data_IF_893311445864
#
_entry.id   IF_893311445864
#
_cell.length_a   1.000
_cell.length_b   1.000
_cell.length_c   1.000
_cell.angle_alpha   90.00
_cell.angle_beta   90.00
_cell.angle_gamma   90.00
#
_symmetry.space_group_name_H-M   'P 1'
#
loop_
_entity.id
_entity.type
_entity.pdbx_description
1 polymer ?
#
# COMPACT_ATOMS: atom_id res chain seq x y z
N UNK A 1 -7.78 -25.16 32.96
CA UNK A 1 -8.74 -24.26 32.62
C UNK A 1 -8.02 -22.78 32.75
N UNK A 2 -7.27 -22.21 31.24
CA UNK A 2 -6.70 -20.56 31.71
C UNK A 2 -7.79 -19.52 31.69
N UNK A 3 -7.92 -18.55 32.80
CA UNK A 3 -8.71 -18.12 32.83
C UNK A 3 -9.29 -16.78 31.83
N UNK A 4 -10.05 -16.35 31.47
CA UNK A 4 -10.37 -15.68 30.67
C UNK A 4 -9.47 -15.31 29.32
N UNK A 5 -9.93 -16.41 27.86
CA UNK A 5 -9.26 -16.50 26.48
C UNK A 5 -8.88 -14.78 26.58
N UNK A 6 -8.30 -14.02 26.87
CA UNK A 6 -8.56 -12.50 26.23
C UNK A 6 -6.58 -12.54 25.87
N UNK A 7 -6.31 -12.24 24.28
CA UNK A 7 -5.16 -11.77 24.00
C UNK A 7 -4.93 -10.62 24.96
N UNK A 8 -3.37 -11.33 25.19
CA UNK A 8 -2.68 -10.16 26.24
C UNK A 8 -2.59 -8.82 25.94
N UNK A 9 -2.66 -8.14 24.64
CA UNK A 9 -2.91 -6.80 24.08
C UNK A 9 -3.98 -6.25 24.65
N UNK A 10 -5.52 -6.50 24.55
CA UNK A 10 -6.31 -6.07 25.13
C UNK A 10 -6.74 -5.40 26.11
N UNK A 11 -7.23 -3.96 26.49
CA UNK A 11 -7.69 -3.46 27.69
C UNK A 11 -8.66 -4.19 27.81
N UNK A 12 -9.41 -4.01 29.23
CA UNK A 12 -10.19 -4.77 30.27
C UNK A 12 -11.78 -3.78 29.50
N UNK A 13 -12.50 -4.52 29.98
CA UNK A 13 -13.82 -3.97 29.51
C UNK A 13 -14.22 -2.19 30.37
N UNK A 14 -13.62 -1.85 31.45
CA UNK A 14 -13.58 -0.73 32.12
C UNK A 14 -12.82 0.33 31.22
N UNK A 15 -11.37 -0.09 31.23
CA UNK A 15 -10.64 0.57 30.58
C UNK A 15 -11.07 1.00 28.89
N UNK A 16 -11.27 -0.12 28.32
CA UNK A 16 -11.86 0.39 27.23
C UNK A 16 -13.45 1.26 27.06
N UNK A 17 -14.20 0.90 27.94
CA UNK A 17 -15.68 2.09 28.32
C UNK A 17 -14.99 3.52 28.39
N UNK A 18 -14.23 3.95 29.50
CA UNK A 18 -13.45 4.60 29.82
C UNK A 18 -12.70 5.31 28.32
N UNK A 19 -12.01 4.92 27.52
CA UNK A 19 -11.52 5.19 26.59
C UNK A 19 -12.13 5.51 25.44
N UNK A 20 -12.94 4.38 24.84
CA UNK A 20 -14.56 5.27 23.99
C UNK A 20 -15.03 6.38 24.62
N UNK A 21 -14.98 6.24 25.58
CA UNK A 21 -15.95 7.82 26.20
C UNK A 21 -15.03 8.96 25.81
N UNK A 22 -13.83 8.72 26.35
CA UNK A 22 -13.34 9.49 25.47
C UNK A 22 -12.70 10.50 24.12
N UNK A 23 -12.61 9.38 23.64
CA UNK A 23 -12.24 9.32 21.95
C UNK A 23 -13.50 9.61 21.15
N UNK A 24 -14.95 9.18 21.36
CA UNK A 24 -15.93 9.23 20.79
C UNK A 24 -17.02 11.09 21.21
N UNK A 25 -16.18 11.39 22.17
CA UNK A 25 -16.78 12.63 22.59
C UNK A 25 -15.55 14.05 23.25
N UNK A 26 -15.25 14.71 21.90
CA UNK A 26 -14.06 15.85 22.12
C UNK A 26 -14.81 16.90 22.88
N UNK A 27 -15.86 16.97 23.19
CA UNK A 27 -17.11 18.03 23.31
C UNK A 27 -16.93 17.71 24.91
N UNK A 28 -16.65 16.62 25.56
CA UNK A 28 -17.14 16.36 27.26
C UNK A 28 -18.26 15.91 27.63
N UNK A 29 -19.26 15.77 26.76
CA UNK A 29 -20.47 15.71 26.89
C UNK A 29 -20.69 14.77 27.87
N UNK A 30 -22.11 14.47 28.71
CA UNK A 30 -21.71 13.88 30.02
C UNK A 30 -22.27 12.21 29.48
N UNK A 31 -22.47 12.10 28.30
CA UNK A 31 -23.93 10.51 28.01
C UNK A 31 -22.71 9.34 27.91
N UNK A 32 -23.21 8.49 28.82
CA UNK A 32 -22.37 6.93 28.58
C UNK A 32 -22.09 6.15 26.95
N UNK A 33 -21.03 5.89 27.13
CA UNK A 33 -20.38 4.94 26.16
C UNK A 33 -21.28 3.80 26.81
N UNK A 34 -21.86 2.54 26.43
CA UNK A 34 -22.15 1.29 26.45
C UNK A 34 -21.75 0.62 25.55
N UNK A 35 -20.60 -0.78 25.99
CA UNK A 35 -19.87 -1.67 25.44
C UNK A 35 -21.23 -2.86 25.07
N UNK A 36 -21.50 -3.04 23.98
CA UNK A 36 -22.67 -4.29 23.43
C UNK A 36 -21.90 -5.17 23.08
N UNK A 37 -21.17 -5.10 22.65
CA UNK A 37 -20.07 -6.72 22.40
C UNK A 37 -18.67 -6.04 21.91
N UNK A 38 -18.10 -7.63 21.92
CA UNK A 38 -16.54 -7.49 21.69
C UNK A 38 -16.18 -8.69 20.73
N UNK A 39 -15.57 -8.39 19.88
CA UNK A 39 -15.17 -9.54 18.62
C UNK A 39 -13.77 -9.69 18.47
N UNK A 40 -13.05 -10.79 18.41
CA UNK A 40 -11.52 -11.06 18.36
C UNK A 40 -11.46 -10.63 16.39
N UNK A 41 -10.68 -9.40 16.05
CA UNK A 41 -10.45 -9.30 14.68
C UNK A 41 -9.23 -10.73 14.58
N UNK A 42 -10.26 -11.68 13.42
CA UNK A 42 -9.82 -12.55 12.60
C UNK A 42 -8.23 -12.67 11.32
N UNK A 43 -8.00 -11.25 11.01
CA UNK A 43 -7.24 -11.06 10.18
C UNK A 43 -5.72 -10.68 10.80
N UNK A 44 -4.67 -10.98 10.50
CA UNK A 44 -3.33 -10.57 10.59
C UNK A 44 -3.24 -8.97 10.84
N UNK A 45 -2.50 -8.31 11.76
CA UNK A 45 -2.10 -6.76 11.68
C UNK A 45 -0.94 -6.99 12.85
N UNK A 46 -0.78 -6.02 12.55
CA UNK A 46 1.05 -5.25 12.99
C UNK A 46 0.74 -4.96 14.85
N UNK A 47 -0.46 -4.55 15.07
CA UNK A 47 -0.98 -4.25 16.24
C UNK A 47 -2.32 -5.31 16.78
N UNK A 48 -2.57 -5.50 18.11
CA UNK A 48 -3.63 -5.64 18.50
C UNK A 48 -5.21 -4.90 17.62
N UNK A 49 -5.96 -6.03 17.36
CA UNK A 49 -7.04 -5.22 16.93
C UNK A 49 -8.64 -5.72 17.60
N UNK A 50 -9.27 -5.82 17.81
CA UNK A 50 -10.53 -6.06 17.85
C UNK A 50 -11.93 -5.11 17.13
N UNK A 51 -12.95 -6.01 16.98
CA UNK A 51 -14.00 -4.78 16.61
C UNK A 51 -14.89 -4.97 17.43
N UNK A 52 -15.68 -3.63 17.83
CA UNK A 52 -16.28 -3.53 19.32
C UNK A 52 -17.98 -2.74 18.64
N UNK A 53 -18.80 -3.44 19.40
CA UNK A 53 -20.19 -2.89 19.14
C UNK A 53 -20.36 -2.22 20.36
N UNK A 54 -20.71 -0.78 19.85
CA UNK A 54 -21.36 0.06 21.40
C UNK A 54 -22.34 0.50 21.10
N UNK A 55 -23.07 1.83 22.10
CA UNK A 55 -23.85 2.86 22.30
C UNK A 55 -23.06 4.02 22.82
N UNK A 56 -23.89 4.86 22.09
CA UNK A 56 -22.69 6.43 22.42
C UNK A 56 -24.31 7.35 23.02
N UNK A 57 -24.33 7.34 24.02
CA UNK A 57 -25.55 8.46 24.76
C UNK A 57 -26.93 7.91 24.65
N UNK A 58 -27.93 8.44 24.62
CA UNK A 58 -29.42 7.78 23.91
C UNK A 58 -29.48 7.87 22.26
N UNK A 59 -28.67 7.47 21.89
CA UNK A 59 -28.71 7.00 19.99
C UNK A 59 -28.96 5.49 20.51
N UNK A 60 -30.06 5.62 19.43
CA UNK A 60 -30.64 4.17 19.99
C UNK A 60 -29.90 2.99 18.88
N UNK A 61 -29.14 3.87 17.78
CA UNK A 61 -28.57 2.65 16.67
C UNK A 61 -26.89 2.36 17.25
N UNK A 62 -26.80 1.34 17.06
CA UNK A 62 -25.33 0.81 17.65
C UNK A 62 -24.46 1.22 17.06
N UNK A 63 -23.33 1.65 16.97
CA UNK A 63 -21.99 1.77 16.49
C UNK A 63 -21.09 0.49 16.29
N UNK A 64 -20.88 -0.01 15.18
CA UNK A 64 -19.53 -1.25 15.27
C UNK A 64 -18.57 -0.51 15.00
N UNK A 65 -17.27 -0.34 15.51
CA UNK A 65 -15.92 -0.09 15.40
C UNK A 65 -14.96 -1.53 15.27
N UNK A 66 -13.95 -0.82 14.66
CA UNK A 66 -12.65 -1.53 14.83
C UNK A 66 -11.74 -0.68 15.10
N UNK A 67 -11.01 -1.44 16.04
CA UNK A 67 -9.56 -0.75 16.96
C UNK A 67 -8.83 -1.08 17.01
N UNK A 68 -7.79 -0.54 16.82
CA UNK A 68 -6.26 -0.78 16.25
C UNK A 68 -5.67 -0.30 17.95
N UNK A 69 -4.94 -1.22 18.64
CA UNK A 69 -4.41 -0.75 19.65
C UNK A 69 -2.80 -0.29 19.75
N UNK A 70 -2.01 0.69 20.01
CA UNK A 70 -0.85 0.67 19.41
C UNK A 70 -0.12 0.56 20.54
N UNK A 71 1.11 0.07 20.63
CA UNK A 71 1.86 -0.69 21.93
C UNK A 71 3.43 -0.12 21.65
N UNK A 72 4.44 0.24 22.60
CA UNK A 72 5.14 0.44 22.55
C UNK A 72 6.70 -0.08 21.45
N UNK A 73 6.14 -1.27 21.47
CA UNK A 73 7.49 -1.85 20.86
C UNK A 73 6.66 -2.02 19.77
N UNK A 74 6.65 -2.09 18.18
CA UNK A 74 6.13 -2.74 17.06
C UNK A 74 7.66 -2.69 15.88
N UNK A 75 7.31 -2.98 14.70
CA UNK A 75 8.21 -3.09 14.03
C UNK A 75 8.39 -1.94 12.74
N UNK A 76 9.28 -0.91 12.98
CA UNK A 76 8.59 0.27 12.34
C UNK A 76 9.47 0.22 10.79
N UNK A 77 9.91 -1.59 10.41
CA UNK A 77 10.49 -1.25 9.00
C UNK A 77 11.61 0.10 8.48
N UNK A 78 12.50 -0.13 9.64
CA UNK A 78 13.07 1.23 9.29
C UNK A 78 12.48 2.70 8.96
N UNK A 79 11.42 2.79 9.58
CA UNK A 79 10.75 3.69 9.78
C UNK A 79 10.01 4.12 8.84
N UNK A 80 10.02 3.12 7.82
CA UNK A 80 8.84 2.99 6.83
C UNK A 80 7.36 2.72 7.38
N UNK A 81 7.23 2.32 8.58
CA UNK A 81 6.09 2.49 9.26
C UNK A 81 5.88 3.38 10.34
N UNK A 82 4.88 4.12 10.60
CA UNK A 82 4.46 4.71 11.68
C UNK A 82 3.84 3.84 13.10
N UNK A 83 3.29 4.66 13.99
CA UNK A 83 2.92 4.28 15.41
C UNK A 83 1.47 4.42 14.95
N UNK A 84 0.61 3.76 15.79
CA UNK A 84 -1.34 4.39 15.82
C UNK A 84 -1.36 5.22 15.84
N UNK A 85 -0.53 6.22 16.46
CA UNK A 85 -0.98 7.88 16.54
C UNK A 85 -1.06 8.46 15.56
N UNK A 86 -0.02 7.86 14.25
CA UNK A 86 0.60 8.75 13.27
C UNK A 86 -0.52 8.09 12.60
N UNK A 87 -0.99 6.77 12.15
CA UNK A 87 -1.96 6.25 11.43
C UNK A 87 -3.05 7.13 11.72
N UNK A 88 -3.78 7.79 12.51
CA UNK A 88 -5.34 8.33 13.48
C UNK A 88 -4.92 9.80 12.82
N UNK A 89 -3.47 10.18 12.91
CA UNK A 89 -3.14 11.64 12.35
C UNK A 89 -3.16 11.88 10.93
N UNK A 90 -2.88 10.44 10.26
CA UNK A 90 -3.25 10.63 8.44
C UNK A 90 -4.65 10.61 8.38
N UNK A 91 -5.56 9.94 9.15
CA UNK A 91 -7.11 9.79 8.71
C UNK A 91 -7.43 11.19 9.73
N UNK A 92 -7.40 12.07 10.35
CA UNK A 92 -7.77 13.35 10.67
C UNK A 92 -7.18 14.22 9.65
N UNK A 93 -5.91 14.67 9.77
CA UNK A 93 -5.25 15.71 8.19
C UNK A 93 -5.30 15.53 7.16
N UNK A 94 -4.70 14.01 6.47
CA UNK A 94 -4.80 13.62 5.45
C UNK A 94 -5.99 13.46 4.48
N UNK A 95 -6.90 12.13 5.20
CA UNK A 95 -8.13 11.75 4.79
C UNK A 95 -9.41 12.70 4.88
N UNK A 96 -9.44 12.95 5.99
CA UNK A 96 -10.89 13.47 6.33
C UNK A 96 -11.11 15.15 5.68
N UNK A 97 -9.82 15.68 5.50
CA UNK A 97 -10.19 17.38 4.40
C UNK A 97 -11.10 16.49 2.91
N UNK A 98 -10.26 15.26 2.37
CA UNK A 98 -10.71 14.92 1.09
C UNK A 98 -11.93 14.57 0.63
N UNK A 99 -12.68 13.92 1.72
CA UNK A 99 -14.06 13.47 1.90
C UNK A 99 -14.00 12.19 1.08
N UNK A 100 -12.84 11.52 0.78
CA UNK A 100 -12.94 10.32 -0.28
C UNK A 100 -13.15 9.17 0.79
N UNK A 101 -14.16 7.88 -0.03
CA UNK A 101 -14.49 6.55 0.77
C UNK A 101 -13.14 6.15 1.24
N UNK A 102 -13.53 6.42 2.96
CA UNK A 102 -12.41 5.79 3.94
C UNK A 102 -13.11 5.00 4.64
N UNK A 103 -13.05 4.27 5.71
CA UNK A 103 -13.53 4.26 7.14
C UNK A 103 -13.72 5.65 7.47
N UNK A 104 -14.94 5.35 8.48
CA UNK A 104 -15.31 6.74 9.12
C UNK A 104 -14.01 6.56 10.40
N UNK A 105 -13.41 8.03 10.61
CA UNK A 105 -12.55 8.36 11.73
C UNK A 105 -13.43 8.48 12.88
N UNK A 106 -13.39 7.64 13.82
CA UNK A 106 -14.61 8.14 15.18
C UNK A 106 -13.45 9.21 16.51
N UNK A 107 -12.18 8.94 16.27
CA UNK A 107 -11.41 9.39 17.03
C UNK A 107 -9.85 8.29 17.38
N UNK A 108 -8.92 9.14 18.32
CA UNK A 108 -7.99 8.70 18.75
C UNK A 108 -8.06 8.78 20.69
N UNK A 109 -7.92 7.88 21.42
CA UNK A 109 -7.80 7.31 22.41
C UNK A 109 -6.06 7.33 22.93
N UNK A 110 -5.38 8.50 23.78
CA UNK A 110 -3.77 8.95 24.19
C UNK A 110 -4.01 8.21 25.26
N UNK A 111 -3.60 7.32 25.88
CA UNK A 111 -2.96 6.31 26.95
C UNK A 111 -2.41 7.18 27.99
N UNK A 112 -2.07 8.36 27.90
CA UNK A 112 -0.57 9.01 28.72
C UNK A 112 1.12 8.16 28.31
N UNK A 113 0.80 7.13 27.53
CA UNK A 113 1.93 6.15 27.52
C UNK A 113 2.31 6.21 26.11
N UNK A 114 3.47 6.92 25.85
CA UNK A 114 4.40 7.02 24.72
C UNK A 114 3.95 6.34 23.71
N UNK A 115 3.39 6.14 22.53
CA UNK A 115 3.60 5.14 21.78
C UNK A 115 2.32 4.17 22.21
N UNK A 116 1.69 4.22 23.04
CA UNK A 116 0.33 3.45 23.35
C UNK A 116 -1.34 4.23 22.96
N UNK A 117 -1.43 4.37 21.61
CA UNK A 117 -2.81 5.19 21.40
C UNK A 117 -3.47 4.07 20.97
N UNK A 118 -4.94 4.35 20.41
CA UNK A 118 -6.15 3.24 20.33
C UNK A 118 -6.35 4.17 19.19
N UNK A 119 -6.62 4.03 17.44
CA UNK A 119 -7.14 4.36 16.51
C UNK A 119 -8.59 3.71 16.52
N UNK A 120 -9.60 4.58 16.49
CA UNK A 120 -10.86 3.94 16.43
C UNK A 120 -11.65 4.67 14.80
N UNK A 121 -12.13 3.55 14.43
CA UNK A 121 -12.76 3.67 13.00
C UNK A 121 -13.65 2.97 12.71
N UNK A 122 -15.08 2.93 11.60
CA UNK A 122 -15.76 2.17 11.28
C UNK A 122 -15.15 1.19 11.00
N UNK A 123 -16.03 -0.29 11.45
CA UNK A 123 -16.10 -1.48 11.19
C UNK A 123 -16.80 -1.35 9.80
N UNK A 124 -15.96 -2.13 8.34
CA UNK A 124 -16.85 -2.03 6.97
C UNK A 124 -17.56 -3.13 7.07
N UNK A 125 -18.47 -3.73 7.44
CA UNK A 125 -19.15 -4.93 7.32
C UNK A 125 -19.57 -5.21 6.23
N UNK A 126 -19.12 -6.22 5.53
CA UNK A 126 -19.06 -7.05 4.26
C UNK A 126 -18.52 -6.09 3.18
N UNK A 127 -17.45 -5.86 3.75
CA UNK A 127 -16.46 -4.85 3.20
C UNK A 127 -15.45 -6.69 2.60
N UNK A 128 -15.07 -6.79 1.63
CA UNK A 128 -14.36 -7.64 0.65
C UNK A 128 -12.72 -7.51 0.58
N UNK A 129 -11.63 -7.94 0.90
CA UNK A 129 -10.45 -7.62 0.43
C UNK A 129 -10.04 -7.60 -0.86
N UNK A 130 -9.50 -6.74 -1.33
CA UNK A 130 -9.79 -6.21 -3.08
C UNK A 130 -9.01 -7.45 -4.15
N UNK A 131 -8.07 -8.10 -2.77
CA UNK A 131 -6.87 -9.29 -3.07
C UNK A 131 -7.50 -10.34 -3.55
N UNK A 132 -9.12 -10.12 -2.75
CA UNK A 132 -10.00 -11.98 -2.22
C UNK A 132 -11.02 -11.30 -3.27
N UNK A 133 -11.50 -10.52 -3.90
CA UNK A 133 -12.77 -10.31 -4.48
C UNK A 133 -12.62 -10.56 -5.94
N UNK A 134 -13.85 -11.43 -6.29
CA UNK A 134 -14.15 -12.15 -7.27
C UNK A 134 -14.54 -11.28 -8.66
N UNK A 135 -15.08 -10.02 -8.00
CA UNK A 135 -15.38 -9.32 -9.12
C UNK A 135 -14.26 -8.09 -9.72
N UNK A 136 -13.35 -8.60 -10.84
CA UNK A 136 -13.07 -7.98 -11.41
C UNK A 136 -12.71 -6.57 -11.66
N UNK A 137 -13.94 -5.73 -11.28
CA UNK A 137 -14.01 -4.20 -10.75
C UNK A 137 -13.10 -3.68 -9.71
N UNK A 138 -12.84 -4.58 -8.71
CA UNK A 138 -12.68 -4.03 -7.31
C UNK A 138 -11.08 -3.59 -7.51
N UNK A 139 -10.43 -4.27 -8.37
CA UNK A 139 -8.88 -3.39 -8.85
C UNK A 139 -8.81 -2.12 -9.27
N UNK A 140 -9.55 -2.36 -10.62
CA UNK A 140 -10.10 -1.02 -11.37
C UNK A 140 -10.53 0.22 -10.65
N UNK A 141 -11.34 -0.81 -9.89
CA UNK A 141 -11.80 0.67 -8.27
C UNK A 141 -10.81 1.39 -7.81
N UNK A 142 -10.08 0.40 -7.18
CA UNK A 142 -9.40 1.12 -6.26
C UNK A 142 -8.19 1.39 -7.10
N UNK A 143 -7.56 1.34 -8.22
CA UNK A 143 -6.20 2.29 -9.40
C UNK A 143 -7.30 3.52 -8.95
N UNK A 144 -8.68 3.72 -10.26
CA UNK A 144 -9.52 4.84 -9.81
C UNK A 144 -9.03 6.01 -8.49
N UNK A 145 -9.62 4.84 -6.94
CA UNK A 145 -9.78 5.72 -6.20
C UNK A 145 -8.27 6.05 -6.12
N UNK A 146 -7.09 5.32 -6.28
CA UNK A 146 -5.67 5.74 -5.78
C UNK A 146 -5.48 7.14 -6.60
N UNK A 147 -5.47 7.41 -8.04
CA UNK A 147 -5.33 8.24 -8.56
C UNK A 147 -6.06 9.41 -8.26
N UNK A 148 -7.47 9.43 -7.99
CA UNK A 148 -7.96 10.70 -7.91
C UNK A 148 -7.27 10.90 -6.04
N UNK A 149 -7.04 10.24 -5.61
CA UNK A 149 -5.91 10.63 -3.67
C UNK A 149 -4.75 11.51 -4.19
N UNK A 150 -4.12 10.98 -5.26
CA UNK A 150 -2.69 11.58 -6.08
C UNK A 150 -3.10 12.70 -6.55
N UNK A 151 -4.17 13.10 -7.34
CA UNK A 151 -4.13 14.08 -8.03
C UNK A 151 -5.24 14.79 -6.71
N UNK A 152 -5.62 14.48 -6.16
CA UNK A 152 -6.15 15.28 -4.99
C UNK A 152 -4.90 16.17 -4.00
N UNK A 153 -3.79 15.17 -3.72
CA UNK A 153 -2.86 15.23 -2.92
C UNK A 153 -1.60 16.12 -3.75
N UNK A 154 -1.59 16.29 -4.64
CA UNK A 154 -0.53 17.01 -6.17
C UNK A 154 0.27 18.38 -5.33
N UNK A 155 -0.36 19.17 -4.70
CA UNK A 155 -0.02 20.47 -4.05
C UNK A 155 0.31 20.48 -2.66
N UNK A 156 -0.69 19.31 -2.07
CA UNK A 156 -0.66 19.41 -0.07
C UNK A 156 1.10 19.03 0.13
N UNK A 157 2.04 18.39 -0.66
CA UNK A 157 2.95 17.86 0.27
C UNK A 157 3.55 19.18 0.77
N UNK A 158 3.73 20.55 0.38
CA UNK A 158 4.05 21.63 0.79
C UNK A 158 3.18 22.08 2.38
N UNK A 159 2.27 21.73 2.84
CA UNK A 159 1.73 22.42 3.64
C UNK A 159 2.24 21.84 4.81
N UNK A 160 2.07 22.92 6.07
CA UNK A 160 2.88 22.57 7.20
C UNK A 160 2.09 21.42 7.86
N UNK A 161 0.57 21.54 7.63
CA UNK A 161 -0.26 20.41 8.15
C UNK A 161 0.65 18.85 7.68
N UNK A 162 1.06 18.81 6.79
CA UNK A 162 1.71 17.10 6.24
C UNK A 162 3.00 17.61 6.71
N UNK A 163 3.57 18.08 7.57
CA UNK A 163 4.98 18.14 7.88
C UNK A 163 5.17 16.99 8.64
N UNK A 164 4.85 16.17 9.05
CA UNK A 164 4.66 15.37 10.06
C UNK A 164 5.10 14.03 8.86
N UNK A 165 4.94 13.25 7.99
CA UNK A 165 4.93 12.84 6.83
C UNK A 165 6.32 12.44 6.57
N UNK A 166 6.92 11.21 6.77
CA UNK A 166 7.96 11.11 5.96
C UNK A 166 8.07 11.54 4.69
N UNK A 167 9.20 11.73 4.13
CA UNK A 167 9.49 12.00 2.22
C UNK A 167 10.55 11.03 2.16
N UNK A 168 10.17 10.33 0.92
CA UNK A 168 11.29 9.62 0.75
C UNK A 168 12.72 10.02 -0.52
N UNK A 169 13.54 10.28 0.49
CA UNK A 169 14.86 11.09 0.17
C UNK A 169 15.47 9.69 -0.44
N UNK A 170 16.68 10.01 -1.18
CA UNK A 170 17.56 9.37 -1.79
C UNK A 170 18.63 8.48 -0.56
N UNK A 171 18.56 8.61 0.79
CA UNK A 171 19.05 8.21 1.81
C UNK A 171 18.16 7.15 1.99
N UNK A 172 16.91 7.38 2.20
CA UNK A 172 15.56 6.29 2.55
C UNK A 172 15.57 5.19 1.13
N UNK A 173 16.15 5.37 -0.38
CA UNK A 173 15.58 5.00 -1.40
C UNK A 173 17.15 3.75 -0.88
N UNK A 174 18.21 4.43 -0.88
CA UNK A 174 19.54 3.50 -1.01
C UNK A 174 19.47 2.26 -0.03
N UNK A 175 18.69 2.71 1.46
CA UNK A 175 19.02 1.63 2.23
C UNK A 175 18.11 0.45 2.14
N UNK A 176 17.23 0.31 1.19
CA UNK A 176 16.66 -0.94 1.01
C UNK A 176 17.65 -2.12 0.23
N UNK A 177 18.69 -1.71 -0.75
CA UNK A 177 19.11 -2.30 -1.51
C UNK A 177 20.85 -2.46 -0.66
N UNK A 178 21.04 -1.78 0.33
CA UNK A 178 21.91 -1.91 0.97
C UNK A 178 21.88 -3.03 1.90
N UNK A 179 20.22 -3.31 2.53
CA UNK A 179 20.16 -4.14 3.75
C UNK A 179 19.87 -5.58 2.72
N UNK A 180 19.64 -5.39 1.60
CA UNK A 180 19.38 -6.86 0.61
C UNK A 180 20.75 -6.98 0.23
N UNK A 181 21.47 -6.65 -0.11
CA UNK A 181 22.91 -7.13 -0.28
C UNK A 181 23.27 -7.55 1.08
N UNK A 182 23.80 -6.99 2.46
CA UNK A 182 24.19 -7.10 3.44
C UNK A 182 23.51 -8.73 4.19
N UNK A 183 22.23 -8.89 3.91
CA UNK A 183 21.34 -10.00 4.07
C UNK A 183 21.97 -11.42 3.00
N UNK A 184 22.37 -10.69 1.65
CA UNK A 184 22.55 -11.93 0.89
C UNK A 184 23.93 -11.93 0.48
N UNK A 185 24.65 -11.32 1.35
CA UNK A 185 25.99 -11.63 1.17
C UNK A 185 26.91 -12.96 1.79
N UNK A 186 26.63 -13.54 2.48
CA UNK A 186 26.92 -15.17 2.75
C UNK A 186 26.27 -16.07 1.89
N UNK A 187 25.64 -15.77 0.59
CA UNK A 187 24.72 -16.42 -0.33
C UNK A 187 25.44 -15.77 -1.59
N UNK A 188 25.98 -15.65 -1.81
CA UNK A 188 26.80 -14.97 -3.15
C UNK A 188 26.81 -15.85 -4.38
N UNK A 189 27.17 -16.87 -3.74
CA UNK A 189 27.32 -18.09 -4.91
C UNK A 189 25.81 -18.61 -5.32
N UNK A 190 24.84 -19.03 -4.40
CA UNK A 190 23.30 -18.98 -4.56
C UNK A 190 22.73 -17.85 -5.29
N UNK A 191 22.93 -16.68 -5.18
CA UNK A 191 22.16 -15.95 -5.27
C UNK A 191 22.84 -14.47 -6.37
N UNK A 192 23.91 -14.69 -7.22
CA UNK A 192 24.69 -14.20 -8.14
C UNK A 192 24.53 -13.04 -8.67
N UNK A 193 23.04 -13.00 -8.54
CA UNK A 193 22.02 -11.86 -9.48
C UNK A 193 21.91 -10.19 -8.75
N UNK A 194 21.88 -10.62 -7.56
CA UNK A 194 21.73 -10.03 -6.10
C UNK A 194 21.90 -8.66 -6.28
N UNK A 195 23.81 -8.57 -6.36
CA UNK A 195 24.31 -7.53 -6.56
C UNK A 195 24.01 -6.59 -7.62
N UNK A 196 24.35 -6.98 -9.21
CA UNK A 196 23.53 -6.94 -10.44
C UNK A 196 22.36 -5.77 -9.95
N UNK A 197 21.22 -6.75 -9.73
CA UNK A 197 19.73 -6.00 -9.00
C UNK A 197 20.41 -4.57 -8.42
N UNK A 198 20.51 -4.85 -7.12
CA UNK A 198 21.23 -4.11 -6.40
C UNK A 198 21.83 -2.81 -6.91
N UNK A 199 22.61 -2.76 -7.96
CA UNK A 199 23.52 -1.92 -8.80
C UNK A 199 22.38 -1.14 -9.71
N UNK A 200 21.56 -2.07 -10.39
CA UNK A 200 20.57 -1.31 -11.12
C UNK A 200 19.49 -0.76 -10.12
N UNK A 201 18.77 -1.07 -9.34
CA UNK A 201 18.13 -0.08 -8.59
C UNK A 201 18.95 0.92 -8.15
N UNK A 202 19.94 1.12 -7.70
CA UNK A 202 20.81 2.58 -7.39
C UNK A 202 20.80 3.46 -8.90
N UNK A 203 20.95 2.89 -9.91
CA UNK A 203 20.82 4.23 -10.62
C UNK A 203 19.70 4.64 -11.18
N UNK A 204 18.36 3.67 -10.63
CA UNK A 204 17.08 3.95 -10.79
C UNK A 204 16.89 5.24 -9.46
N UNK A 205 17.46 5.40 -8.56
CA UNK A 205 17.16 6.06 -7.29
C UNK A 205 16.75 7.98 -7.77
N UNK A 206 17.75 8.39 -8.43
CA UNK A 206 17.18 9.80 -9.26
C UNK A 206 16.06 9.55 -9.73
N UNK A 207 15.56 9.18 -10.63
CA UNK A 207 14.08 9.08 -11.17
C UNK A 207 13.25 9.16 -10.37
N UNK A 208 12.96 8.19 -9.24
CA UNK A 208 12.38 8.64 -7.73
C UNK A 208 12.52 9.54 -6.99
N UNK A 209 13.93 10.41 -6.68
CA UNK A 209 13.89 11.38 -6.00
C UNK A 209 13.16 12.87 -6.77
N UNK A 210 13.57 12.56 -8.09
CA UNK A 210 13.13 13.78 -9.11
C UNK A 210 11.70 13.83 -9.48
N UNK A 211 11.25 12.77 -9.42
CA UNK A 211 9.66 12.77 -9.81
C UNK A 211 8.96 13.36 -8.90
N UNK A 212 7.78 13.96 -9.87
CA UNK A 212 6.39 14.55 -8.98
C UNK A 212 6.07 13.93 -7.82
N UNK A 213 6.09 14.49 -6.74
CA UNK A 213 5.85 13.59 -5.21
C UNK A 213 4.47 13.97 -4.96
N UNK A 214 3.42 13.37 -4.48
CA UNK A 214 2.05 13.43 -4.14
C UNK A 214 2.29 12.60 -2.46
N UNK A 215 0.96 12.60 -1.56
CA UNK A 215 1.20 11.88 -0.88
C UNK A 215 0.60 10.62 -0.92
N UNK A 216 1.14 9.79 -0.26
CA UNK A 216 1.04 8.17 -1.23
C UNK A 216 0.27 7.61 0.11
N UNK A 217 -0.24 6.15 -0.29
CA UNK A 217 -0.30 5.01 1.00
C UNK A 217 0.69 4.23 1.68
N UNK A 218 1.34 3.87 0.99
CA UNK A 218 2.90 3.59 0.94
C UNK A 218 2.92 1.53 0.99
N UNK A 219 1.44 1.47 0.93
CA UNK A 219 1.37 0.07 1.28
C UNK A 219 0.01 -0.58 0.55
N UNK A 220 -0.48 0.19 -0.17
CA UNK A 220 -1.90 -0.02 -0.87
C UNK A 220 -1.60 -1.47 -1.76
N UNK A 221 -1.86 -2.27 -1.02
CA UNK A 221 -1.91 -3.80 -1.81
C UNK A 221 -3.65 -4.38 -1.94
N UNK A 222 -3.56 -4.83 -2.55
CA UNK A 222 -5.25 -5.20 -2.35
C UNK A 222 -5.62 -5.73 -1.11
N UNK A 223 -4.79 -6.11 -0.52
CA UNK A 223 -5.19 -6.93 0.93
C UNK A 223 -5.41 -5.53 2.10
N UNK A 224 -5.04 -4.20 1.39
CA UNK A 224 -5.33 -3.44 2.45
C UNK A 224 -6.46 -2.66 1.96
N UNK A 225 -7.02 -2.96 0.81
CA UNK A 225 -8.52 -2.39 0.60
C UNK A 225 -9.62 -3.33 0.57
N UNK A 226 -10.80 -2.04 1.22
CA UNK A 226 -11.67 -2.72 1.04
C UNK A 226 -12.79 -2.62 -0.19
N UNK A 227 -13.67 -3.53 -0.83
CA UNK A 227 -14.75 -3.18 -1.96
C UNK A 227 -15.71 -3.62 -0.73
N UNK A 228 -16.46 -2.41 -1.06
CA UNK A 228 -18.43 -2.51 -0.97
C UNK A 228 -19.29 -2.03 -1.66
N UNK A 229 -19.70 -2.17 -1.96
CA UNK A 229 -21.18 -1.44 -3.24
C UNK A 229 -20.45 -1.16 -4.12
N UNK A 230 -19.19 -1.72 -4.96
CA UNK A 230 -18.93 -0.48 -6.21
C UNK A 230 -17.67 0.16 -5.46
N UNK A 231 -17.28 0.32 -4.29
CA UNK A 231 -16.46 1.54 -3.45
C UNK A 231 -14.97 0.97 -3.25
N UNK A 232 -14.39 1.79 -3.10
CA UNK A 232 -13.10 1.04 -2.52
C UNK A 232 -12.72 2.27 -1.07
N UNK A 233 -12.51 1.39 -0.14
CA UNK A 233 -12.24 1.46 1.07
C UNK A 233 -10.76 1.45 1.28
N UNK A 234 -9.62 2.40 1.38
CA UNK A 234 -8.11 1.76 2.01
C UNK A 234 -7.95 1.85 3.17
N UNK A 235 -7.52 1.26 4.06
CA UNK A 235 -7.01 0.69 5.35
C UNK A 235 -5.47 0.53 5.40
N UNK A 236 -5.33 0.62 7.00
CA UNK A 236 -4.08 0.70 7.37
C UNK A 236 -2.87 1.73 6.94
N UNK A 237 -2.86 3.15 7.17
CA UNK A 237 -2.17 4.12 6.53
C UNK A 237 -1.17 4.10 7.35
N UNK A 238 -0.27 3.67 7.84
CA UNK A 238 0.72 3.46 9.05
C UNK A 238 2.01 3.87 7.83
N UNK A 239 2.10 3.53 6.81
CA UNK A 239 3.12 3.62 6.03
C UNK A 239 2.91 5.20 4.64
N UNK A 240 2.40 5.53 5.07
CA UNK A 240 1.89 7.02 4.34
C UNK A 240 3.09 7.88 4.66
N UNK A 241 2.88 8.65 3.44
CA UNK A 241 4.41 9.30 2.70
C UNK A 241 4.28 10.26 2.16
N UNK A 242 5.53 10.86 1.45
CA UNK A 242 5.63 11.76 0.38
C UNK A 242 5.70 11.51 -0.52
N UNK A 243 6.23 10.47 -1.79
CA UNK A 243 6.63 10.06 -2.93
C UNK A 243 6.36 10.07 -4.02
N UNK A 244 6.52 9.31 -5.30
CA UNK A 244 5.85 9.39 -6.42
C UNK A 244 4.58 8.35 -6.04
N UNK A 245 3.35 8.89 -6.75
CA UNK A 245 2.37 7.83 -6.33
C UNK A 245 2.12 6.46 -7.11
N UNK A 246 3.03 6.29 -8.34
CA UNK A 246 3.38 5.49 -9.25
C UNK A 246 3.70 3.85 -8.18
N UNK A 247 4.21 4.47 -6.78
CA UNK A 247 4.46 3.38 -5.59
C UNK A 247 3.12 2.79 -5.50
N UNK A 248 2.27 3.54 -5.16
CA UNK A 248 0.94 2.79 -4.92
C UNK A 248 0.32 2.45 -5.61
N UNK A 249 0.66 2.51 -7.19
CA UNK A 249 -0.04 1.95 -8.34
C UNK A 249 0.69 0.36 -8.56
N UNK A 250 2.03 0.37 -8.58
CA UNK A 250 3.05 -0.66 -8.50
C UNK A 250 2.39 -1.94 -7.56
N UNK A 251 2.36 -1.09 -6.20
CA UNK A 251 2.13 -1.89 -5.40
C UNK A 251 0.64 -2.68 -5.26
N UNK A 252 -0.40 -2.10 -5.68
CA UNK A 252 -1.38 -2.23 -6.00
C UNK A 252 -1.69 -3.17 -7.37
N UNK A 253 -0.92 -3.67 -8.19
CA UNK A 253 -1.02 -4.35 -9.25
C UNK A 253 0.22 -5.78 -9.76
N UNK A 254 1.22 -5.41 -8.47
CA UNK A 254 2.30 -6.18 -8.43
C UNK A 254 2.31 -7.82 -8.74
N UNK A 255 1.66 -8.13 -8.17
CA UNK A 255 0.87 -9.59 -8.48
C UNK A 255 0.17 -9.88 -8.88
N UNK A 256 -0.43 -9.01 -9.82
CA UNK A 256 -1.05 -9.68 -11.10
C UNK A 256 -0.45 -9.35 -12.34
N UNK A 257 -1.78 -10.51 -13.40
CA UNK A 257 -1.00 -10.82 -14.74
C UNK A 257 -1.04 -9.30 -15.35
N UNK A 258 0.06 -9.31 -16.66
CA UNK A 258 0.27 -7.93 -17.36
C UNK A 258 -1.38 -7.53 -17.78
N UNK A 259 -2.60 -7.92 -17.85
CA UNK A 259 -3.41 -7.69 -18.90
C UNK A 259 -4.38 -6.59 -17.41
N UNK A 260 -4.19 -7.41 -16.42
CA UNK A 260 -4.41 -6.71 -14.78
C UNK A 260 -4.10 -5.26 -15.13
N UNK A 261 -2.71 -5.54 -14.93
CA UNK A 261 -1.50 -4.24 -14.52
C UNK A 261 -1.90 -3.03 -15.40
N UNK A 262 -2.21 -3.60 -16.30
CA UNK A 262 -2.38 -2.49 -18.07
C UNK A 262 -3.97 -1.97 -17.95
N UNK A 263 -4.55 -2.65 -17.10
CA UNK A 263 -5.76 -1.72 -16.89
C UNK A 263 -6.00 -0.70 -16.12
N UNK A 264 -5.66 -1.45 -14.69
CA UNK A 264 -5.13 -0.48 -13.39
C UNK A 264 -4.56 0.99 -13.68
N UNK A 265 -3.11 0.59 -14.96
CA UNK A 265 -2.90 1.79 -15.52
C UNK A 265 -3.42 3.12 -15.95
N UNK A 266 -4.49 2.13 -16.62
CA UNK A 266 -5.10 3.35 -17.86
C UNK A 266 -6.14 3.64 -16.59
N UNK A 267 -6.50 3.49 -15.95
CA UNK A 267 -7.99 3.86 -14.99
C UNK A 267 -7.30 4.61 -13.81
N UNK A 268 -6.11 4.24 -13.74
CA UNK A 268 -5.29 5.45 -12.70
C UNK A 268 -4.71 6.14 -13.44
N UNK A 269 -4.44 6.68 -14.44
CA UNK A 269 -3.72 7.92 -15.14
C UNK A 269 -4.81 8.84 -15.95
N UNK A 270 -5.77 8.34 -16.27
CA UNK A 270 -6.94 8.92 -16.56
C UNK A 270 -7.54 9.21 -15.58
N UNK A 271 -7.69 8.75 -13.99
CA UNK A 271 -7.91 9.79 -12.66
C UNK A 271 -7.12 10.14 -12.37
N UNK A 272 -5.99 10.43 -12.41
CA UNK A 272 -4.81 11.05 -11.73
C UNK A 272 -4.60 12.07 -12.94
N UNK A 273 -4.52 11.97 -14.27
CA UNK A 273 -4.10 13.32 -15.27
C UNK A 273 -5.46 12.89 -16.04
N UNK A 274 -6.50 13.38 -16.36
CA UNK A 274 -7.65 13.89 -17.23
C UNK A 274 -6.76 14.42 -18.45
N UNK A 275 -5.72 15.57 -18.04
CA UNK A 275 -5.11 16.43 -19.71
C UNK A 275 -4.27 15.50 -20.46
N UNK A 276 -3.91 14.58 -20.04
CA UNK A 276 -2.82 13.55 -20.02
C UNK A 276 -1.71 12.94 -19.46
N UNK A 277 -0.99 12.24 -19.65
CA UNK A 277 -0.01 11.08 -18.57
C UNK A 277 1.18 11.57 -18.86
N UNK A 278 2.07 12.19 -18.23
CA UNK A 278 3.11 12.50 -18.45
C UNK A 278 4.36 11.71 -18.71
N UNK A 279 4.92 12.11 -19.95
CA UNK A 279 6.28 11.31 -20.74
C UNK A 279 7.31 10.60 -19.66
N UNK A 280 6.89 11.05 -18.72
CA UNK A 280 8.26 10.16 -17.26
C UNK A 280 7.72 8.99 -16.78
N UNK A 281 6.01 8.80 -17.10
CA UNK A 281 5.52 8.03 -16.10
C UNK A 281 5.94 6.29 -16.10
N UNK A 282 6.68 6.06 -17.32
CA UNK A 282 6.87 4.57 -17.59
C UNK A 282 8.25 4.25 -17.46
N UNK A 283 8.95 5.42 -17.25
CA UNK A 283 10.20 5.20 -16.40
C UNK A 283 10.00 5.16 -15.22
N UNK A 284 9.11 6.34 -14.57
CA UNK A 284 9.30 6.20 -12.50
C UNK A 284 8.60 4.96 -12.68
N UNK A 285 7.21 4.18 -13.57
CA UNK A 285 6.71 3.05 -12.76
C UNK A 285 7.72 1.99 -12.97
N UNK A 286 8.54 1.78 -14.00
CA UNK A 286 9.40 0.56 -13.67
C UNK A 286 10.49 0.35 -12.69
N UNK A 287 10.94 2.07 -12.18
CA UNK A 287 11.88 2.16 -10.75
C UNK A 287 11.00 1.96 -9.62
N UNK A 288 9.93 2.06 -9.63
CA UNK A 288 8.99 2.05 -8.79
C UNK A 288 8.77 0.40 -8.59
N UNK A 289 8.52 -0.62 -9.61
CA UNK A 289 8.71 -1.97 -8.97
C UNK A 289 10.02 -2.45 -8.49
N UNK A 290 11.43 -1.90 -9.14
CA UNK A 290 12.27 -2.60 -8.39
C UNK A 290 12.14 -1.59 -6.79
N UNK A 291 11.62 -0.59 -6.57
CA UNK A 291 11.80 -0.37 -4.74
C UNK A 291 10.63 -0.97 -4.82
N UNK A 292 9.45 -1.55 -4.80
CA UNK A 292 8.83 -2.47 -4.41
C UNK A 292 9.51 -4.24 -3.53
N UNK A 293 10.00 -4.44 -4.81
CA UNK A 293 10.88 -5.71 -4.55
C UNK A 293 11.99 -5.20 -3.95
N UNK A 294 12.63 -4.39 -3.56
CA UNK A 294 13.70 -4.32 -2.76
C UNK A 294 13.26 -3.78 -1.36
N UNK A 295 11.90 -3.14 -1.37
CA UNK A 295 11.35 -2.68 -0.12
C UNK A 295 10.77 -4.09 0.66
N UNK A 296 10.30 -5.06 0.04
CA UNK A 296 9.99 -6.49 0.55
C UNK A 296 11.51 -7.43 1.00
N UNK A 297 12.63 -7.22 -0.26
CA UNK A 297 14.35 -7.80 0.17
C UNK A 297 14.41 -7.38 1.18
N UNK A 298 14.26 -6.10 1.69
CA UNK A 298 15.24 -5.26 2.78
C UNK A 298 14.59 -5.50 4.23
N UNK A 299 13.32 -5.49 4.23
CA UNK A 299 12.48 -5.88 5.33
C UNK A 299 12.76 -7.18 6.39
N UNK A 300 13.48 -7.11 7.44
CA UNK A 300 14.18 -7.79 8.40
C UNK A 300 13.26 -8.95 8.57
N UNK A 301 12.15 -8.82 8.64
CA UNK A 301 11.18 -9.64 8.94
C UNK A 301 10.72 -11.08 7.51
N UNK A 302 11.12 -10.73 6.89
CA UNK A 302 11.48 -11.65 5.66
C UNK A 302 12.78 -12.06 5.28
N UNK A 303 14.10 -11.36 5.37
CA UNK A 303 15.63 -11.75 5.75
C UNK A 303 15.75 -12.68 6.39
N UNK A 304 15.01 -13.99 6.58
CA UNK A 304 15.16 -15.07 7.23
C UNK A 304 15.45 -15.75 6.48
N UNK A 305 16.27 -16.29 5.70
CA UNK A 305 17.11 -17.35 4.56
C UNK A 305 17.11 -18.75 5.85
N UNK A 306 16.89 -19.82 5.15
CA UNK A 306 16.78 -21.15 6.02
C UNK A 306 18.20 -21.48 5.99
N UNK A 307 19.10 -21.23 6.87
CA UNK A 307 20.39 -21.80 7.07
C UNK A 307 20.33 -22.97 8.14
N UNK A 308 20.06 -24.33 7.62
CA UNK A 308 20.58 -25.05 8.54
C UNK A 308 19.51 -25.71 9.50
N UNK A 309 19.52 -27.05 9.00
CA UNK A 309 19.18 -28.14 10.06
C UNK A 309 17.58 -27.85 10.79
N UNK A 310 16.57 -29.03 10.16
CA UNK A 310 15.17 -28.84 11.38
C UNK A 310 14.25 -27.61 11.42
N UNK A 311 14.77 -26.57 10.60
CA UNK A 311 13.73 -25.43 11.05
C UNK A 311 12.22 -25.77 10.90
N UNK A 312 11.79 -25.22 12.37
CA UNK A 312 10.14 -24.53 12.60
C UNK A 312 9.82 -24.46 10.87
N UNK A 313 8.03 -24.65 10.77
CA UNK A 313 7.12 -24.55 9.83
C UNK A 313 7.08 -23.06 9.04
N UNK A 314 7.32 -22.32 10.16
CA UNK A 314 7.10 -21.03 10.24
C UNK A 314 8.31 -20.13 9.39
N UNK A 315 9.50 -20.81 9.40
CA UNK A 315 10.48 -20.34 9.04
C UNK A 315 10.60 -20.94 7.58
N UNK A 316 10.58 -21.96 7.08
CA UNK A 316 10.30 -22.73 6.09
C UNK A 316 9.56 -21.71 5.20
N UNK A 317 7.84 -21.60 5.46
CA UNK A 317 7.05 -20.56 4.87
C UNK A 317 7.71 -19.04 4.82
N UNK A 318 8.58 -18.41 5.29
CA UNK A 318 9.16 -17.17 5.63
C UNK A 318 10.21 -17.11 4.52
N UNK A 319 11.23 -18.37 4.54
CA UNK A 319 12.13 -18.37 3.01
C UNK A 319 11.83 -18.49 1.70
N UNK A 320 10.59 -20.02 1.55
CA UNK A 320 9.92 -19.88 0.41
C UNK A 320 9.13 -18.13 0.10
N UNK A 321 8.60 -17.40 0.95
CA UNK A 321 8.23 -16.31 0.54
C UNK A 321 9.29 -15.20 0.14
N UNK A 322 10.41 -15.59 0.80
CA UNK A 322 11.63 -14.25 0.35
C UNK A 322 12.76 -15.05 -0.55
N UNK A 323 12.37 -15.95 -0.93
CA UNK A 323 12.95 -16.79 -2.66
C UNK A 323 12.03 -16.36 -3.52
N UNK A 324 10.80 -16.55 -3.36
CA UNK A 324 9.56 -16.08 -4.23
C UNK A 324 10.04 -14.62 -4.56
N UNK A 325 10.05 -13.45 -3.50
CA UNK A 325 10.14 -12.21 -3.76
C UNK A 325 11.39 -11.79 -4.37
N UNK A 326 12.43 -12.99 -4.34
CA UNK A 326 13.76 -12.49 -5.17
C UNK A 326 13.56 -12.78 -6.59
N UNK A 327 12.92 -14.04 -6.82
CA UNK A 327 12.41 -14.56 -8.24
C UNK A 327 11.74 -13.70 -8.99
N UNK A 328 10.42 -12.93 -8.21
CA UNK A 328 9.64 -12.00 -9.10
C UNK A 328 10.50 -10.68 -9.13
N UNK A 329 11.58 -10.17 -8.28
CA UNK A 329 12.42 -9.26 -8.62
C UNK A 329 13.56 -9.55 -9.80
N UNK A 330 13.81 -10.92 -9.80
CA UNK A 330 14.88 -11.33 -10.95
C UNK A 330 14.00 -11.10 -12.48
N UNK A 331 12.75 -11.65 -12.44
CA UNK A 331 11.84 -11.29 -13.38
C UNK A 331 11.33 -9.83 -13.74
N UNK A 332 11.61 -8.48 -13.13
CA UNK A 332 11.16 -7.39 -13.17
C UNK A 332 12.38 -7.04 -13.52
N UNK A 333 13.41 -7.51 -13.64
CA UNK A 333 14.48 -6.81 -14.37
C UNK A 333 14.85 -7.55 -16.00
N UNK A 334 14.15 -8.72 -15.68
CA UNK A 334 14.70 -9.16 -17.38
C UNK A 334 13.52 -8.58 -17.86
N UNK A 335 12.39 -8.41 -17.76
CA UNK A 335 11.65 -7.04 -18.77
C UNK A 335 12.01 -6.19 -18.95
N UNK A 336 12.40 -5.51 -18.06
CA UNK A 336 12.76 -3.89 -18.30
C UNK A 336 13.88 -3.89 -18.82
N UNK A 337 14.40 -5.46 -19.12
CA UNK A 337 16.15 -4.91 -19.95
C UNK A 337 15.74 -5.30 -21.73
N UNK A 338 14.75 -5.91 -21.46
CA UNK A 338 14.10 -5.87 -23.26
C UNK A 338 14.26 -4.26 -23.58
N UNK A 339 14.70 -4.49 -24.82
CA UNK A 339 15.19 -2.76 -25.27
C UNK A 339 13.31 -3.12 -26.35
N UNK A 340 12.42 -1.72 -26.10
CA UNK A 340 11.13 -1.74 -26.36
C UNK A 340 11.80 -1.21 -28.05
N UNK A 341 11.45 -2.07 -29.14
CA UNK A 341 11.87 -2.32 -30.42
C UNK A 341 11.06 -0.53 -30.99
N UNK A 342 11.78 0.44 -30.99
CA UNK A 342 11.55 1.00 -31.84
C UNK A 342 10.43 0.83 -33.13
N UNK A 343 9.26 1.25 -33.32
CA UNK A 343 8.68 1.22 -34.32
C UNK A 343 9.22 1.97 -35.62
N UNK A 344 9.74 1.09 -36.49
CA UNK A 344 10.55 1.71 -37.86
C UNK A 344 9.31 2.54 -38.18
N UNK A 345 9.05 4.05 -37.69
CA UNK A 345 8.20 4.80 -38.79
C UNK A 345 8.81 4.56 -40.30
N UNK A 346 9.46 3.83 -40.79
CA UNK A 346 9.72 3.71 -42.30
C UNK A 346 8.86 3.77 -43.21
N UNK A 347 8.02 4.60 -43.33
CA UNK A 347 6.78 5.31 -44.60
C UNK A 347 7.22 5.78 -45.33
N UNK A 348 8.35 5.61 -46.53
CA UNK A 348 8.45 6.29 -47.96
C UNK A 348 7.48 5.59 -48.60
N UNK A 349 6.24 6.56 -48.96
CA UNK A 349 5.17 6.37 -50.06
C UNK A 349 6.37 6.58 -51.29
N UNK A 350 6.65 5.61 -52.38
CA UNK A 350 6.84 6.04 -53.57
C UNK A 350 5.88 6.43 -54.65
N UNK A 351 5.32 7.24 -54.55
CA UNK A 351 4.70 8.03 -56.07
C UNK A 351 4.38 6.95 -57.49
N UNK A 352 4.39 5.99 -57.69
CA UNK A 352 4.52 5.50 -58.74
C UNK A 352 3.09 5.66 -59.74
N UNK A 353 3.25 6.15 -60.82
CA UNK A 353 1.83 5.96 -61.67
C UNK A 353 1.62 4.87 -62.34
N UNK A 354 0.38 3.78 -61.77
CA UNK A 354 -0.03 3.16 -63.08
C UNK A 354 -0.21 3.09 -64.13
N UNK A 355 0.00 2.86 -65.46
CA UNK A 355 0.04 3.46 -66.57
C UNK A 355 -1.17 2.28 -67.01
N UNK A 356 -2.78 2.53 -67.76
CA UNK A 356 -3.41 1.30 -67.90
C UNK A 356 -3.10 0.69 -68.65
N UNK A 357 -3.09 -0.57 -69.14
CA UNK A 357 -3.07 -0.98 -70.50
C UNK A 357 -4.71 -2.21 -70.79
N UNK A 358 -5.08 -1.44 -72.02
CA UNK A 358 -5.96 -1.78 -72.45
C UNK A 358 -5.47 -3.30 -73.36
N UNK A 359 -6.26 -4.02 -73.31
CA UNK A 359 -6.39 -5.68 -73.73
C UNK A 359 -7.86 -6.00 -73.96
N UNK A 360 -7.59 -6.40 -75.51
CA UNK A 360 -8.88 -6.33 -76.34
C UNK A 360 -9.91 -7.69 -76.78
N UNK A 361 -11.10 -6.94 -76.42
CA UNK A 361 -12.27 -7.76 -76.89
C UNK A 361 -12.15 -8.97 -77.65
N UNK A 362 -13.19 -10.17 -77.50
CA UNK A 362 -13.12 -11.31 -78.48
C UNK A 362 -14.28 -11.96 -77.41
N UNK A 363 -15.33 -12.50 -77.91
CA UNK A 363 -16.16 -12.62 -78.82
C UNK A 363 -17.43 -13.49 -77.92
#
# INVERSE_FOLDING_TARGET
>A
MKPDGRDPGLPSLDRLTAGLATALRPDGSAEGVTVLARERNRDESTFPTEIVTCRVGRNRSPLRLFIKYGTSRFNRAFGHRGDVAFEARVYRDVLQPLRMSTPTFYGLYETGTPGVAWLIIEYVKGGIRTSQCPDPKAMIQAARWIGRFHAANERRPRSRSLAFLRRYDEAYYRGWPQRTERACAPYRTVFPWVAPMCREFRRRIPTLVEAPHTVIHGEYFGANILYQNGTSRPLDWQSTAVAPGEIDLVSLTHSFPPPVQERCEREYTKSRWPGGTPDSFDEIVAAARLYVDFRWLGDPKRIVLPIGRRGNRLLRKRARRFLKDLHDAETTLAVDSIPVRAGTADGRRSDEPIRARRGPRRA
#
